data_IF_943236156369
#
_entry.id   IF_943236156369
#
_cell.length_a   1.000
_cell.length_b   1.000
_cell.length_c   1.000
_cell.angle_alpha   90.00
_cell.angle_beta   90.00
_cell.angle_gamma   90.00
#
_symmetry.space_group_name_H-M   'P 1'
#
loop_
_entity.id
_entity.type
_entity.pdbx_description
1 polymer ?
#
# COMPACT_ATOMS: atom_id res chain seq x y z
N UNK A 1 -10.74 24.32 -8.17
CA UNK A 1 -9.69 23.65 -7.52
C UNK A 1 -8.44 23.83 -8.22
N UNK A 2 -7.67 24.63 -7.34
CA UNK A 2 -6.23 25.26 -8.30
C UNK A 2 -5.34 23.81 -8.31
N UNK A 3 -4.86 23.61 -9.64
CA UNK A 3 -4.01 22.33 -9.86
C UNK A 3 -2.63 22.30 -9.58
N UNK A 4 -2.48 23.09 -8.47
CA UNK A 4 -0.99 23.28 -7.69
C UNK A 4 -1.55 22.52 -6.12
N UNK A 5 -2.79 22.27 -5.93
CA UNK A 5 -2.90 21.83 -4.66
C UNK A 5 -2.78 19.96 -4.94
N UNK A 6 -3.00 19.66 -5.99
CA UNK A 6 -3.28 18.10 -6.53
C UNK A 6 -2.09 17.47 -7.13
N UNK A 7 -0.87 18.13 -7.41
CA UNK A 7 0.47 17.91 -7.66
C UNK A 7 1.49 17.66 -6.64
N UNK A 8 1.93 16.41 -7.33
CA UNK A 8 2.36 15.19 -6.46
C UNK A 8 4.21 16.41 -5.97
N UNK A 9 4.66 15.90 -4.99
CA UNK A 9 5.93 16.24 -4.59
C UNK A 9 7.32 16.49 -5.55
N UNK A 10 7.60 17.12 -5.80
CA UNK A 10 9.12 17.15 -6.88
C UNK A 10 10.06 16.84 -6.38
N UNK A 11 9.75 15.74 -4.89
CA UNK A 11 11.07 15.39 -4.30
C UNK A 11 10.26 13.54 -4.52
N UNK A 12 9.21 13.20 -5.12
CA UNK A 12 8.74 12.25 -5.36
C UNK A 12 9.61 11.63 -6.89
N UNK A 13 10.36 10.49 -6.92
CA UNK A 13 10.73 9.78 -8.10
C UNK A 13 10.21 8.79 -9.05
N UNK A 14 9.55 9.82 -9.41
CA UNK A 14 8.15 9.37 -10.51
C UNK A 14 8.63 8.75 -11.60
N UNK A 15 7.80 7.42 -12.17
CA UNK A 15 8.47 7.10 -13.79
C UNK A 15 7.31 7.20 -14.26
N UNK A 16 7.45 7.30 -15.94
CA UNK A 16 5.89 7.23 -16.70
C UNK A 16 5.13 6.38 -16.60
N UNK A 17 5.58 5.13 -16.07
CA UNK A 17 4.83 4.00 -16.33
C UNK A 17 4.16 4.12 -14.92
N UNK A 18 4.55 4.92 -13.94
CA UNK A 18 3.47 4.90 -12.82
C UNK A 18 2.25 5.23 -12.73
N UNK A 19 1.20 4.84 -12.02
CA UNK A 19 -0.44 4.78 -12.27
C UNK A 19 -0.80 5.90 -11.15
N UNK A 20 -1.43 7.00 -11.70
CA UNK A 20 -1.85 7.75 -11.15
C UNK A 20 -3.34 7.99 -10.92
N UNK A 21 -3.68 8.03 -9.49
CA UNK A 21 -5.28 7.76 -9.08
C UNK A 21 -5.53 9.18 -8.82
N UNK A 22 -6.72 9.93 -9.21
CA UNK A 22 -7.65 10.74 -7.94
C UNK A 22 -8.83 10.16 -6.98
N UNK A 23 -8.35 10.61 -5.73
CA UNK A 23 -9.34 10.42 -4.89
C UNK A 23 -10.15 11.58 -4.50
N UNK A 24 -11.14 11.43 -4.38
CA UNK A 24 -11.95 12.45 -3.24
C UNK A 24 -12.04 12.34 -1.97
N UNK A 25 -11.89 11.13 -1.67
CA UNK A 25 -12.52 10.39 -0.67
C UNK A 25 -10.95 9.60 0.50
N UNK A 26 -11.27 9.26 1.64
CA UNK A 26 -10.66 9.05 2.51
C UNK A 26 -9.64 7.49 1.99
N UNK A 27 -10.38 6.48 1.59
CA UNK A 27 -10.25 5.31 0.73
C UNK A 27 -9.73 5.42 -0.23
N UNK A 28 -8.95 4.96 -1.13
CA UNK A 28 -8.51 5.82 -2.54
C UNK A 28 -9.16 4.15 -3.22
N UNK A 29 -9.81 3.47 -2.91
CA UNK A 29 -10.59 2.03 -3.56
C UNK A 29 -11.66 2.76 -3.77
N UNK A 30 -12.18 3.93 -3.23
CA UNK A 30 -13.84 4.12 -3.39
C UNK A 30 -13.86 5.15 -4.67
N UNK A 31 -14.13 4.82 -5.74
CA UNK A 31 -14.41 5.15 -7.07
C UNK A 31 -13.50 5.96 -7.49
N UNK A 32 -12.47 4.80 -7.62
CA UNK A 32 -11.20 4.75 -8.46
C UNK A 32 -10.53 4.04 -9.19
N UNK A 33 -11.07 2.85 -9.45
CA UNK A 33 -10.45 1.80 -10.57
C UNK A 33 -9.16 1.07 -9.73
N UNK A 34 -8.58 1.42 -8.51
CA UNK A 34 -7.51 0.47 -7.86
C UNK A 34 -8.12 -0.68 -7.75
N UNK A 35 -8.86 -1.06 -7.44
CA UNK A 35 -9.31 -2.65 -7.04
C UNK A 35 -8.76 -3.18 -8.84
N UNK A 36 -9.68 -2.35 -9.65
CA UNK A 36 -9.76 -3.10 -11.02
C UNK A 36 -8.45 -3.51 -11.29
N UNK A 37 -7.47 -2.46 -11.23
CA UNK A 37 -5.62 -2.45 -11.54
C UNK A 37 -5.25 -3.11 -10.96
N UNK A 38 -5.53 -3.28 -9.48
CA UNK A 38 -5.26 -5.03 -9.07
C UNK A 38 -5.09 -5.80 -9.61
N UNK A 39 -6.67 -6.06 -9.95
CA UNK A 39 -7.13 -7.86 -10.15
C UNK A 39 -6.14 -7.91 -11.29
N UNK A 40 -6.62 -6.77 -12.55
CA UNK A 40 -5.92 -6.61 -13.96
C UNK A 40 -4.48 -6.87 -13.83
N UNK A 41 -3.74 -7.03 -13.02
CA UNK A 41 -2.18 -6.90 -12.76
C UNK A 41 -1.93 -8.33 -12.11
N UNK A 42 -2.38 -9.11 -11.62
CA UNK A 42 -2.60 -10.17 -10.79
C UNK A 42 -1.77 -9.61 -9.44
N UNK A 43 -2.34 -8.53 -8.91
CA UNK A 43 -1.64 -7.98 -7.21
C UNK A 43 -2.96 -8.94 -6.14
N UNK A 44 -1.92 -9.40 -5.34
CA UNK A 44 -2.67 -10.07 -4.16
C UNK A 44 -2.29 -9.28 -2.72
N UNK A 45 -1.07 -8.50 -2.82
CA UNK A 45 -0.31 -7.17 -1.84
C UNK A 45 -0.26 -6.24 -2.75
N UNK A 46 -0.21 -5.10 -1.27
CA UNK A 46 -0.45 -3.86 -1.13
C UNK A 46 0.64 -3.33 -0.16
N UNK A 47 1.83 -2.90 -0.35
CA UNK A 47 1.99 -1.75 0.06
C UNK A 47 1.45 -0.71 0.53
N UNK A 48 0.72 0.17 1.54
CA UNK A 48 0.54 1.38 1.64
C UNK A 48 1.93 2.21 2.38
N UNK A 49 1.92 3.09 1.74
CA UNK A 49 2.84 4.07 2.20
C UNK A 49 1.98 5.63 2.24
N UNK A 50 2.66 6.69 2.85
CA UNK A 50 2.03 8.00 3.01
C UNK A 50 1.55 8.77 3.99
N UNK A 51 0.52 9.30 4.12
CA UNK A 51 0.25 10.22 5.03
C UNK A 51 -1.47 10.30 4.79
N UNK A 52 -2.36 10.49 5.79
CA UNK A 52 -2.20 10.39 7.62
C UNK A 52 -2.64 8.25 7.71
N UNK A 53 -1.33 7.92 8.63
CA UNK A 53 -1.96 7.26 9.29
C UNK A 53 -3.52 6.45 9.96
N UNK A 54 -4.27 7.61 10.88
CA UNK A 54 -5.09 7.80 11.12
C UNK A 54 -6.02 7.53 9.67
N UNK A 55 -6.28 7.99 8.95
CA UNK A 55 -6.92 8.30 7.84
C UNK A 55 -6.89 6.96 7.01
N UNK A 56 -6.58 7.99 5.65
CA UNK A 56 -5.93 6.86 4.36
C UNK A 56 -5.75 6.01 4.49
N UNK A 57 -4.44 6.03 5.21
CA UNK A 57 -3.17 4.20 5.46
C UNK A 57 -4.36 3.56 5.84
N UNK A 58 -5.00 3.88 7.41
CA UNK A 58 -5.81 3.30 8.10
C UNK A 58 -7.18 2.63 6.96
N UNK A 59 -8.03 3.72 6.65
CA UNK A 59 -8.94 3.22 5.72
C UNK A 59 -8.65 2.15 4.78
N UNK A 60 -7.43 2.15 4.22
CA UNK A 60 -6.84 0.98 2.68
C UNK A 60 -6.33 -0.08 3.50
N UNK A 61 -5.73 -0.28 4.26
CA UNK A 61 -5.27 -1.41 4.90
C UNK A 61 -6.63 -2.08 5.63
N UNK A 62 -7.53 -1.13 6.06
CA UNK A 62 -9.14 -2.34 6.59
C UNK A 62 -9.77 -2.82 5.64
N UNK A 63 -9.77 -1.85 4.22
CA UNK A 63 -10.24 -2.46 3.19
C UNK A 63 -10.00 -3.43 2.55
N UNK A 64 -8.55 -3.29 2.35
CA UNK A 64 -7.82 -4.95 1.47
C UNK A 64 -8.24 -5.70 1.63
N UNK A 65 -8.33 -6.41 2.94
CA UNK A 65 -8.81 -7.52 3.12
C UNK A 65 -9.97 -8.06 2.52
N UNK A 66 -10.96 -7.46 3.15
CA UNK A 66 -12.34 -7.20 2.19
C UNK A 66 -12.60 -7.80 0.75
N UNK A 67 -11.27 -7.35 0.08
CA UNK A 67 -11.22 -7.63 -1.81
C UNK A 67 -9.94 -9.00 -2.02
N UNK A 68 -9.41 -9.84 -0.65
CA UNK A 68 -8.32 -10.34 -0.79
C UNK A 68 -7.27 -10.11 -1.40
N UNK A 69 -6.96 -8.97 -0.63
CA UNK A 69 -6.03 -8.12 -0.84
C UNK A 69 -5.04 -7.81 0.29
N UNK A 70 -3.65 -8.72 0.17
CA UNK A 70 -2.84 -8.52 1.79
C UNK A 70 -2.40 -7.00 1.61
N UNK A 71 -2.47 -6.50 2.76
CA UNK A 71 -1.77 -4.74 2.82
C UNK A 71 -0.80 -5.39 3.58
N UNK A 72 0.60 -4.23 3.68
CA UNK A 72 1.53 -4.45 3.75
C UNK A 72 1.74 -2.85 4.24
N UNK A 73 2.25 -2.38 5.62
CA UNK A 73 2.18 -1.12 6.12
C UNK A 73 4.01 -0.88 6.66
N UNK A 74 4.65 -0.34 5.62
CA UNK A 74 6.35 0.05 5.87
C UNK A 74 5.52 1.01 7.08
N UNK A 75 6.53 0.62 9.06
CA UNK A 75 6.37 1.61 9.32
C UNK A 75 7.07 3.24 9.46
N UNK A 76 7.81 3.38 8.80
CA UNK A 76 8.56 4.77 8.82
C UNK A 76 8.20 5.34 7.55
N UNK A 77 7.48 4.52 6.50
CA UNK A 77 7.02 5.67 5.64
C UNK A 77 5.29 5.79 5.33
N UNK A 78 5.04 5.62 6.56
CA UNK A 78 3.42 6.49 7.09
C UNK A 78 3.65 7.39 8.07
N UNK A 79 2.99 8.21 7.94
CA UNK A 79 2.68 8.92 9.12
C UNK A 79 1.97 9.76 9.32
N UNK A 80 1.61 10.90 10.29
CA UNK A 80 0.73 11.39 11.18
C UNK A 80 1.04 12.72 11.56
N UNK A 81 -0.29 14.18 11.73
CA UNK A 81 0.28 14.76 12.35
C UNK A 81 0.50 15.74 13.78
N UNK A 82 0.17 14.02 14.72
CA UNK A 82 0.40 13.35 16.04
C UNK A 82 0.81 12.35 16.01
N UNK A 83 2.06 12.72 17.13
CA UNK A 83 2.96 11.29 16.95
C UNK A 83 1.83 10.25 17.80
N UNK A 84 1.14 10.65 18.99
CA UNK A 84 0.46 9.81 19.73
C UNK A 84 -0.42 9.21 18.50
N UNK A 85 -1.11 9.81 17.79
CA UNK A 85 -2.34 9.47 17.09
C UNK A 85 -1.40 8.91 15.63
N UNK A 86 -0.78 8.88 15.49
CA UNK A 86 0.45 8.10 14.69
C UNK A 86 0.23 6.29 15.50
N UNK A 87 1.32 6.73 16.08
CA UNK A 87 1.66 5.24 16.98
C UNK A 87 0.04 4.26 17.62
N UNK A 88 -0.39 5.08 17.80
CA UNK A 88 -1.62 4.06 18.17
C UNK A 88 -2.69 3.50 17.25
N UNK A 89 -2.59 4.66 15.93
CA UNK A 89 -3.25 3.99 15.01
C UNK A 89 -2.10 3.02 14.46
N UNK A 90 -1.08 3.10 14.27
CA UNK A 90 -0.10 2.15 13.93
C UNK A 90 -0.32 0.41 14.19
N UNK A 91 -0.25 0.98 15.63
CA UNK A 91 -0.67 -0.47 16.39
C UNK A 91 -2.25 -1.03 16.46
N UNK A 92 -3.17 -0.53 15.88
CA UNK A 92 -4.53 -1.30 15.29
C UNK A 92 -3.96 -1.30 14.18
N UNK A 93 -3.62 -1.37 13.19
CA UNK A 93 -3.16 -1.34 11.87
C UNK A 93 -3.13 -2.97 12.08
N UNK A 94 -1.66 -2.85 12.72
CA UNK A 94 -1.05 -4.28 13.01
C UNK A 94 -1.89 -5.20 13.58
N UNK A 95 -2.75 -4.74 14.52
CA UNK A 95 -3.43 -6.12 15.37
C UNK A 95 -4.58 -6.81 14.85
N UNK A 96 -4.88 -5.42 13.74
CA UNK A 96 -6.60 -5.91 13.04
C UNK A 96 -6.82 -5.95 11.37
N UNK A 97 -5.35 -5.50 11.19
CA UNK A 97 -6.02 -5.33 9.68
C UNK A 97 -5.02 -5.56 8.78
N UNK A 98 -3.06 -5.56 8.92
CA UNK A 98 -2.45 -5.59 8.26
C UNK A 98 -0.72 -5.91 9.15
N UNK A 99 0.36 -6.29 8.29
CA UNK A 99 1.01 -6.35 8.48
C UNK A 99 1.80 -5.65 8.09
N UNK A 100 2.77 -4.87 9.41
CA UNK A 100 3.67 -3.43 9.91
C UNK A 100 4.77 -4.17 9.88
N UNK A 101 5.58 -3.82 9.01
CA UNK A 101 7.04 -4.31 9.11
C UNK A 101 7.75 -2.49 8.56
N UNK A 102 9.15 -3.10 9.31
CA UNK A 102 10.45 -2.12 8.76
C UNK A 102 10.57 -2.01 7.64
N UNK A 103 10.66 -0.41 7.06
CA UNK A 103 10.58 -0.33 5.18
C UNK A 103 11.96 -0.75 5.02
N UNK A 104 13.23 -1.09 5.64
CA UNK A 104 13.98 -2.04 5.10
C UNK A 104 13.22 -3.69 4.82
N UNK A 105 12.38 -3.82 5.09
CA UNK A 105 12.27 -5.04 4.51
C UNK A 105 11.61 -5.26 3.29
N UNK A 106 10.85 -3.86 3.47
CA UNK A 106 9.75 -3.75 1.88
C UNK A 106 10.86 -3.69 0.88
N UNK A 107 11.84 -2.62 1.21
CA UNK A 107 13.08 -2.35 0.34
C UNK A 107 13.99 -3.86 0.04
N UNK A 108 14.14 -4.28 0.84
CA UNK A 108 14.91 -5.79 0.53
C UNK A 108 14.30 -6.41 -0.10
N UNK A 109 13.18 -6.86 -0.05
CA UNK A 109 11.73 -7.82 -0.77
C UNK A 109 11.78 -6.97 -2.01
N UNK A 110 11.85 -5.82 -2.96
CA UNK A 110 11.60 -5.01 -3.87
C UNK A 110 13.07 -5.75 -4.48
N UNK A 111 13.92 -5.27 -3.95
CA UNK A 111 15.71 -5.75 -4.42
C UNK A 111 15.57 -6.62 -4.92
N UNK A 112 14.77 -7.91 -4.11
CA UNK A 112 15.22 -9.44 -4.37
C UNK A 112 14.72 -9.74 -6.15
N UNK A 113 13.36 -9.02 -6.10
CA UNK A 113 12.74 -9.36 -7.07
C UNK A 113 13.13 -8.73 -7.84
N UNK A 114 13.89 -7.53 -8.83
CA UNK A 114 14.63 -7.00 -9.44
C UNK A 114 16.01 -8.17 -10.14
N UNK A 115 16.64 -8.93 -9.02
CA UNK A 115 17.43 -9.28 -9.70
C UNK A 115 17.30 -11.29 -9.99
N UNK A 116 16.25 -11.35 -9.83
CA UNK A 116 15.25 -12.52 -10.45
C UNK A 116 13.95 -12.68 -11.30
N UNK A 117 14.49 -12.48 -12.63
CA UNK A 117 13.40 -13.38 -13.25
C UNK A 117 12.61 -14.29 -12.81
N UNK A 118 11.72 -14.23 -12.81
CA UNK A 118 10.40 -15.72 -12.23
C UNK A 118 10.86 -16.61 -11.88
N UNK A 119 11.02 -16.67 -10.81
CA UNK A 119 10.86 -17.85 -10.16
C UNK A 119 8.93 -18.92 -10.21
N UNK A 120 9.56 -20.18 -11.35
CA UNK A 120 7.65 -20.15 -11.71
C UNK A 120 7.08 -20.59 -10.20
N UNK A 121 6.04 -20.33 -10.28
CA UNK A 121 4.57 -21.29 -9.42
C UNK A 121 5.11 -21.94 -8.49
N UNK A 122 4.74 -21.75 -8.06
CA UNK A 122 4.42 -22.82 -6.85
C UNK A 122 3.71 -24.04 -7.77
N UNK A 123 4.27 -25.07 -7.77
CA UNK A 123 3.36 -26.23 -7.70
C UNK A 123 2.52 -26.53 -6.36
N UNK A 124 1.27 -26.17 -6.25
CA UNK A 124 0.73 -26.96 -5.26
C UNK A 124 0.72 -28.35 -5.03
N UNK A 125 1.17 -28.35 -3.92
CA UNK A 125 1.96 -29.79 -3.51
C UNK A 125 0.52 -29.97 -2.77
N UNK A 126 -0.03 -31.16 -3.48
CA UNK A 126 -1.44 -31.92 -3.27
C UNK A 126 -1.21 -32.11 -1.49
N UNK A 127 -2.41 -31.29 -1.42
CA UNK A 127 -3.10 -31.69 0.24
C UNK A 127 -4.09 -32.89 -0.39
N UNK A 128 -3.83 -34.11 -0.13
CA UNK A 128 -4.19 -35.18 0.38
C UNK A 128 -4.95 -35.43 1.66
#
# INVERSE_FOLDING_TARGET
MDSKEVALDSRMATRKSDLHLFSKYVSVYYQTGLLEMLRENGCDTLFICGFSTSASVRAVAMESPQYGVRPVVPAEAVGDRDDYVHRSNLSDIEKKFADVVPVQAVVDYLKGRGGNGRKKGREDGNLG
#
